data_IF_612006105868
#
_entry.id   IF_612006105868
#
_cell.length_a   1.000
_cell.length_b   1.000
_cell.length_c   1.000
_cell.angle_alpha   90.00
_cell.angle_beta   90.00
_cell.angle_gamma   90.00
#
_symmetry.space_group_name_H-M   'P 1'
#
loop_
_entity.id
_entity.type
_entity.pdbx_description
1 polymer ?
#
# COMPACT_ATOMS: atom_id res chain seq x y z
N UNK A 1 0.41 -41.11 -12.18
CA UNK A 1 0.58 -39.75 -13.47
C UNK A 1 0.05 -40.04 -14.77
N UNK A 2 -0.57 -40.12 -15.66
CA UNK A 2 -0.08 -40.41 -17.01
C UNK A 2 0.34 -39.97 -17.86
N UNK A 3 1.58 -40.00 -18.36
CA UNK A 3 2.43 -39.13 -19.47
C UNK A 3 1.30 -38.40 -19.78
N UNK A 4 2.33 -37.18 -20.99
CA UNK A 4 1.47 -36.93 -22.01
C UNK A 4 2.15 -37.42 -23.18
N UNK A 5 1.55 -38.06 -24.01
CA UNK A 5 2.08 -38.47 -25.20
C UNK A 5 2.79 -37.61 -25.79
N UNK A 6 3.85 -38.22 -26.51
CA UNK A 6 4.93 -37.55 -27.25
C UNK A 6 3.88 -36.60 -28.49
N UNK A 7 3.31 -37.34 -28.84
CA UNK A 7 1.95 -36.81 -30.33
C UNK A 7 1.50 -35.45 -29.98
N UNK A 8 1.04 -35.62 -28.65
CA UNK A 8 0.28 -34.56 -27.90
C UNK A 8 1.22 -33.43 -27.44
N UNK A 9 2.30 -33.53 -27.14
CA UNK A 9 2.96 -32.92 -26.92
C UNK A 9 3.65 -32.24 -28.16
N UNK A 10 3.72 -32.56 -29.05
CA UNK A 10 4.19 -32.34 -30.60
C UNK A 10 2.98 -31.44 -31.16
N UNK A 11 1.73 -31.62 -31.00
CA UNK A 11 0.67 -31.10 -31.50
C UNK A 11 0.16 -29.70 -30.50
N UNK A 12 0.65 -29.54 -29.09
CA UNK A 12 0.54 -28.72 -27.78
C UNK A 12 1.67 -27.88 -28.61
N UNK A 13 2.80 -27.48 -29.04
CA UNK A 13 4.25 -27.26 -29.12
C UNK A 13 3.75 -26.52 -30.72
N UNK A 14 3.25 -27.42 -31.70
CA UNK A 14 2.92 -26.92 -33.03
C UNK A 14 1.71 -25.94 -33.10
N UNK A 15 0.99 -26.08 -32.05
CA UNK A 15 0.09 -24.58 -31.95
C UNK A 15 0.43 -23.46 -31.02
N UNK A 16 1.17 -23.63 -30.30
CA UNK A 16 1.47 -22.84 -29.91
C UNK A 16 2.76 -21.47 -30.23
N UNK A 17 3.79 -22.39 -31.20
CA UNK A 17 4.44 -21.93 -32.42
C UNK A 17 3.75 -21.29 -33.11
N UNK A 18 2.63 -21.72 -33.87
CA UNK A 18 1.75 -21.13 -34.58
C UNK A 18 0.89 -19.63 -33.81
N UNK A 19 0.49 -19.42 -32.78
CA UNK A 19 0.21 -18.60 -31.69
C UNK A 19 1.00 -17.61 -31.97
N UNK A 20 2.40 -17.81 -31.51
CA UNK A 20 3.22 -16.99 -31.36
C UNK A 20 3.75 -16.26 -32.70
N UNK A 21 3.86 -16.71 -34.24
CA UNK A 21 3.48 -16.20 -35.52
C UNK A 21 2.73 -15.17 -35.83
N UNK A 22 1.23 -15.69 -35.37
CA UNK A 22 0.46 -14.49 -35.29
C UNK A 22 0.01 -13.60 -34.48
N UNK A 23 1.13 -13.58 -33.67
CA UNK A 23 0.94 -12.51 -32.37
C UNK A 23 1.79 -10.83 -33.00
N UNK A 24 0.97 -10.12 -32.86
CA UNK A 24 1.34 -8.63 -33.34
C UNK A 24 1.95 -8.14 -32.62
N UNK A 25 3.14 -7.68 -34.00
CA UNK A 25 4.92 -7.36 -33.56
C UNK A 25 4.92 -6.11 -32.77
N UNK A 26 3.97 -5.34 -32.83
CA UNK A 26 3.56 -4.35 -32.06
C UNK A 26 3.07 -3.82 -30.39
N UNK A 27 3.48 -3.10 -29.60
CA UNK A 27 3.13 -3.11 -28.17
C UNK A 27 1.75 -2.70 -28.57
N UNK A 28 1.49 -1.39 -29.57
CA UNK A 28 0.07 -1.03 -29.51
C UNK A 28 -0.80 -2.07 -29.98
N UNK A 29 -0.46 -2.92 -30.92
CA UNK A 29 -1.98 -3.93 -31.22
C UNK A 29 -1.67 -5.33 -30.19
N UNK A 30 -0.94 -5.44 -29.44
CA UNK A 30 -1.16 -6.35 -28.16
C UNK A 30 -1.80 -5.55 -27.50
N UNK A 31 -1.81 -4.55 -27.03
CA UNK A 31 -2.74 -3.53 -25.86
C UNK A 31 -4.43 -4.01 -27.04
N UNK A 32 -4.30 -3.28 -28.06
CA UNK A 32 -5.39 -3.63 -28.86
C UNK A 32 -6.23 -4.64 -28.59
N UNK A 33 -5.88 -5.97 -28.72
CA UNK A 33 -6.39 -6.90 -28.19
C UNK A 33 -6.76 -7.33 -26.87
N UNK A 34 -6.23 -6.81 -25.74
CA UNK A 34 -6.18 -6.76 -24.53
C UNK A 34 -8.38 -6.41 -24.98
N UNK A 35 -8.85 -7.12 -24.16
CA UNK A 35 -10.39 -6.47 -23.75
C UNK A 35 -10.31 -5.77 -23.28
N UNK A 36 -10.74 -4.49 -23.45
CA UNK A 36 -11.44 -3.02 -23.17
C UNK A 36 -12.20 -3.51 -21.99
N UNK A 37 -11.24 -2.91 -20.68
CA UNK A 37 -12.04 -3.44 -19.62
C UNK A 37 -12.94 -1.74 -19.60
N UNK A 38 -13.95 -1.47 -19.70
CA UNK A 38 -15.28 -0.58 -19.67
C UNK A 38 -15.97 -0.69 -18.21
N UNK A 39 -15.21 -1.24 -17.52
CA UNK A 39 -14.80 -1.30 -15.78
C UNK A 39 -15.34 -0.14 -15.60
N UNK A 40 -16.25 0.24 -14.81
CA UNK A 40 -16.40 1.76 -14.01
C UNK A 40 -15.93 1.73 -12.99
N UNK A 41 -15.10 2.27 -12.42
CA UNK A 41 -14.06 1.97 -11.19
C UNK A 41 -15.09 3.10 -10.19
N UNK A 42 -15.87 2.59 -8.89
CA UNK A 42 -16.13 3.37 -8.07
C UNK A 42 -14.81 3.31 -6.89
N UNK A 43 -14.75 4.52 -6.78
CA UNK A 43 -13.93 5.31 -5.29
C UNK A 43 -13.51 4.38 -4.23
N UNK A 44 -15.14 3.76 -3.94
CA UNK A 44 -14.95 3.26 -2.71
C UNK A 44 -15.13 1.42 -3.11
N UNK A 45 -15.34 0.91 -4.27
CA UNK A 45 -14.97 0.07 -4.14
C UNK A 45 -13.94 -0.73 -3.52
N UNK A 46 -14.63 -1.99 -2.79
CA UNK A 46 -13.37 -2.92 -2.36
C UNK A 46 -12.43 -3.58 -2.90
N UNK A 47 -11.41 -3.40 -2.77
CA UNK A 47 -10.12 -3.92 -3.03
C UNK A 47 -9.22 -4.47 -2.05
N UNK A 48 -8.67 -5.73 -2.86
CA UNK A 48 -7.31 -6.31 -1.67
C UNK A 48 -6.37 -5.86 -2.25
N UNK A 49 -5.47 -5.25 -0.98
CA UNK A 49 -4.04 -4.95 -1.27
C UNK A 49 -3.15 -6.19 -1.89
N UNK A 50 -2.89 -6.34 -2.86
CA UNK A 50 -1.66 -7.77 -3.16
C UNK A 50 -2.66 -8.88 -2.41
N UNK A 51 -1.62 -9.57 -2.16
CA UNK A 51 -1.82 -10.74 -1.29
C UNK A 51 -1.59 -10.78 0.16
N UNK A 52 -1.88 -9.68 0.86
CA UNK A 52 -1.87 -9.10 2.32
C UNK A 52 -3.30 -9.61 2.90
N UNK A 53 -4.42 -9.76 2.67
CA UNK A 53 -5.55 -10.04 2.70
C UNK A 53 -5.86 -8.35 3.36
N UNK A 54 -5.45 -7.56 3.30
CA UNK A 54 -5.89 -6.39 3.80
C UNK A 54 -7.30 -5.99 2.68
N UNK A 55 -8.96 -5.87 3.07
CA UNK A 55 -9.53 -5.24 2.09
C UNK A 55 -9.89 -3.59 2.08
N UNK A 56 -9.82 -2.76 1.51
CA UNK A 56 -9.95 -1.68 2.22
C UNK A 56 -10.55 -0.58 0.56
N UNK A 57 -10.85 0.35 0.22
CA UNK A 57 -11.34 0.94 -0.64
C UNK A 57 -10.57 1.43 -1.86
N UNK A 58 -10.57 1.73 -2.91
CA UNK A 58 -9.87 1.63 -4.19
C UNK A 58 -9.23 3.06 -4.13
N UNK A 59 -9.97 3.72 -3.78
CA UNK A 59 -8.95 5.21 -3.28
C UNK A 59 -8.79 5.54 -1.61
N UNK A 60 -7.90 5.80 -2.20
CA UNK A 60 -6.96 6.43 -0.57
C UNK A 60 -7.41 7.67 -0.25
N UNK A 61 -7.70 8.26 0.96
CA UNK A 61 -7.91 9.50 1.44
C UNK A 61 -5.91 10.14 2.00
N UNK A 62 -5.39 11.07 1.20
CA UNK A 62 -3.86 11.23 1.54
C UNK A 62 -4.14 12.59 2.14
N UNK A 63 -3.55 12.40 3.12
CA UNK A 63 -2.88 13.57 4.31
C UNK A 63 -1.65 14.26 4.00
N UNK A 64 -0.38 14.69 3.18
CA UNK A 64 0.70 14.65 2.75
C UNK A 64 1.41 15.13 1.47
N UNK A 65 -0.32 16.34 1.24
CA UNK A 65 0.59 17.27 0.05
C UNK A 65 1.36 18.66 0.69
N UNK A 66 2.52 18.15 0.21
CA UNK A 66 3.45 19.03 0.13
C UNK A 66 4.26 18.64 1.85
N UNK A 67 4.00 17.33 2.44
CA UNK A 67 4.20 16.53 3.43
C UNK A 67 5.59 16.42 4.04
N UNK A 68 6.25 17.48 4.73
CA UNK A 68 7.41 17.35 5.03
C UNK A 68 7.60 17.98 6.30
N UNK A 69 8.42 17.81 7.36
CA UNK A 69 9.27 18.34 8.82
C UNK A 69 7.65 18.04 9.61
N UNK A 70 6.73 17.32 9.72
CA UNK A 70 5.57 17.18 10.38
C UNK A 70 4.59 18.53 10.23
N UNK A 71 4.49 18.67 8.81
CA UNK A 71 3.62 19.15 8.72
C UNK A 71 3.36 19.03 6.79
N UNK A 72 1.37 19.71 6.44
CA UNK A 72 1.38 19.18 5.50
C UNK A 72 0.15 20.32 5.10
N UNK A 73 -0.77 20.34 3.78
CA UNK A 73 -1.61 21.06 3.40
C UNK A 73 -2.51 20.74 4.29
N UNK A 74 -2.82 19.49 4.48
CA UNK A 74 -3.98 18.45 5.20
C UNK A 74 -3.69 18.89 6.53
N UNK A 75 -2.50 19.37 7.22
CA UNK A 75 -2.63 19.35 9.01
C UNK A 75 -2.97 20.79 8.87
N UNK A 76 -2.42 21.65 7.87
CA UNK A 76 -2.82 23.16 7.96
C UNK A 76 -4.28 23.49 8.24
N UNK A 77 -5.26 22.35 7.93
CA UNK A 77 -6.36 22.37 8.35
C UNK A 77 -6.87 22.47 9.86
N UNK A 78 -5.84 22.43 10.45
CA UNK A 78 -5.77 22.20 12.23
C UNK A 78 -6.46 20.51 12.47
N UNK A 79 -6.67 20.60 13.45
CA UNK A 79 -6.83 19.09 14.11
C UNK A 79 -8.49 18.91 13.82
N UNK A 80 -9.33 19.78 13.83
CA UNK A 80 -10.78 19.37 13.78
C UNK A 80 -11.16 19.54 12.51
N UNK A 81 -10.58 20.06 11.71
CA UNK A 81 -10.37 20.14 10.37
C UNK A 81 -10.18 19.06 9.05
N UNK A 82 -8.95 18.31 9.67
CA UNK A 82 -8.69 17.67 9.21
C UNK A 82 -9.65 15.88 9.46
N UNK A 83 -9.63 16.06 10.66
CA UNK A 83 -10.46 14.84 11.39
C UNK A 83 -12.04 14.65 10.91
N UNK A 84 -12.60 16.12 10.75
CA UNK A 84 -13.68 16.11 9.78
C UNK A 84 -13.81 15.64 8.50
N UNK A 85 -13.00 16.46 7.75
CA UNK A 85 -12.17 15.25 6.36
C UNK A 85 -12.11 14.07 6.11
N UNK A 86 -12.03 13.61 7.26
CA UNK A 86 -11.73 12.16 7.35
C UNK A 86 -12.63 11.18 7.85
N UNK A 87 -13.26 11.96 8.60
CA UNK A 87 -15.10 11.42 8.82
C UNK A 87 -15.98 11.48 7.62
N UNK A 88 -15.81 12.73 6.67
CA UNK A 88 -16.64 12.36 5.87
C UNK A 88 -16.72 11.50 4.88
N UNK A 89 -15.28 11.71 4.47
CA UNK A 89 -14.59 10.28 3.80
C UNK A 89 -15.23 9.00 4.24
N UNK A 90 -15.12 9.02 4.94
CA UNK A 90 -15.69 7.20 6.06
C UNK A 90 -16.87 7.36 5.40
N UNK A 91 -17.74 8.16 5.48
CA UNK A 91 -19.67 7.90 6.04
C UNK A 91 -19.71 7.98 4.24
N UNK A 92 -18.61 8.46 3.33
CA UNK A 92 -19.01 8.27 2.13
C UNK A 92 -18.39 7.17 1.75
N UNK A 93 -18.08 6.21 1.85
CA UNK A 93 -17.54 4.69 2.05
C UNK A 93 -16.02 4.84 2.01
N UNK A 94 -14.86 5.91 1.81
CA UNK A 94 -14.13 5.88 1.79
C UNK A 94 -13.15 4.63 2.99
N UNK A 95 -12.39 4.02 2.92
CA UNK A 95 -11.73 2.77 4.00
C UNK A 95 -10.23 2.80 4.20
N UNK A 96 -9.66 3.93 3.25
CA UNK A 96 -8.30 3.94 3.18
C UNK A 96 -7.24 5.28 3.54
N UNK A 97 -6.45 5.30 4.74
CA UNK A 97 -6.20 6.93 5.39
C UNK A 97 -4.57 6.72 4.73
N UNK A 98 -4.14 7.32 4.15
CA UNK A 98 -3.13 7.44 3.83
C UNK A 98 -1.82 8.14 4.39
N UNK A 99 -1.09 7.80 5.86
CA UNK A 99 -0.18 9.17 6.48
C UNK A 99 1.10 8.75 6.54
N UNK A 100 1.52 9.70 7.20
CA UNK A 100 3.28 9.49 7.33
C UNK A 100 3.73 10.12 8.77
N UNK A 101 4.55 9.81 9.39
CA UNK A 101 5.46 10.20 10.39
C UNK A 101 5.56 11.88 10.08
N UNK A 102 6.35 12.40 8.73
CA UNK A 102 6.79 13.20 8.18
C UNK A 102 5.75 14.09 7.93
N UNK A 103 4.73 14.31 7.64
CA UNK A 103 3.59 14.68 7.69
C UNK A 103 2.90 15.59 8.84
N UNK A 104 2.99 15.41 9.96
CA UNK A 104 2.53 15.42 11.03
C UNK A 104 0.88 14.93 11.59
N UNK A 105 0.33 14.28 10.72
CA UNK A 105 -0.90 13.79 10.31
C UNK A 105 -1.55 12.73 11.60
N UNK A 106 -0.66 12.20 12.18
CA UNK A 106 -1.06 11.55 13.36
C UNK A 106 -2.14 11.71 14.45
N UNK A 107 -1.85 12.77 14.82
CA UNK A 107 -2.98 12.99 15.97
C UNK A 107 -4.53 13.48 15.08
N UNK A 108 -4.12 13.63 13.77
CA UNK A 108 -5.89 14.31 13.38
C UNK A 108 -6.51 12.87 12.75
N UNK A 109 -5.92 12.00 12.28
CA UNK A 109 -6.11 10.82 11.90
C UNK A 109 -6.32 9.68 13.20
N UNK A 110 -5.57 9.74 14.60
CA UNK A 110 -6.02 9.37 15.62
C UNK A 110 -7.30 10.00 16.36
N UNK A 111 -7.84 11.21 15.91
CA UNK A 111 -9.14 12.36 16.74
C UNK A 111 -10.58 11.71 15.43
N UNK A 112 -9.66 11.18 14.44
CA UNK A 112 -10.62 10.79 13.37
C UNK A 112 -11.31 9.48 13.41
N UNK A 113 -10.22 8.74 14.15
CA UNK A 113 -10.43 6.85 14.39
C UNK A 113 -11.62 7.11 15.40
N UNK A 114 -11.12 8.10 16.54
CA UNK A 114 -12.56 8.15 17.35
C UNK A 114 -13.96 8.12 17.29
N UNK A 115 -14.29 8.79 15.98
CA UNK A 115 -15.77 8.81 15.09
C UNK A 115 -15.73 7.58 14.37
N UNK A 116 -14.74 6.64 13.76
CA UNK A 116 -15.64 5.36 12.56
C UNK A 116 -14.82 4.27 13.33
N UNK A 117 -15.44 3.31 12.87
CA UNK A 117 -15.13 1.72 13.49
C UNK A 117 -13.63 1.73 13.02
N UNK A 118 -12.94 1.61 13.73
CA UNK A 118 -11.19 1.38 13.57
C UNK A 118 -11.30 -0.20 12.79
N UNK A 119 -12.10 -0.75 13.15
CA UNK A 119 -11.79 -2.08 12.37
C UNK A 119 -12.10 -2.33 10.93
N UNK A 120 -12.63 -1.46 10.17
CA UNK A 120 -13.29 -0.72 8.82
C UNK A 120 -12.64 -0.19 7.84
N UNK A 121 -11.54 0.25 8.73
CA UNK A 121 -10.46 1.44 8.57
C UNK A 121 -8.97 0.72 7.82
N UNK A 122 -8.49 0.95 7.05
CA UNK A 122 -6.90 0.57 6.42
C UNK A 122 -6.53 2.11 7.09
N UNK A 123 -5.14 2.00 7.95
CA UNK A 123 -4.71 3.76 8.32
C UNK A 123 -2.82 2.48 7.49
N UNK A 124 -2.28 3.30 6.75
CA UNK A 124 -1.23 3.38 6.00
C UNK A 124 -0.48 4.66 6.73
N UNK A 125 0.79 4.14 7.06
CA UNK A 125 1.73 4.72 7.46
C UNK A 125 3.18 4.47 7.30
N UNK A 126 4.38 5.62 7.39
CA UNK A 126 5.79 5.45 6.98
C UNK A 126 6.61 6.34 7.88
N UNK A 127 7.87 5.48 7.92
CA UNK A 127 8.76 5.32 8.71
C UNK A 127 9.85 5.94 8.37
N UNK A 128 10.94 7.07 8.58
CA UNK A 128 12.41 7.16 7.95
C UNK A 128 13.27 6.54 8.82
N UNK A 129 12.93 5.69 9.75
CA UNK A 129 14.01 4.66 10.29
C UNK A 129 14.32 3.93 9.28
N UNK A 130 16.29 3.63 9.67
CA UNK A 130 17.08 2.98 8.61
C UNK A 130 17.83 1.84 9.22
N UNK A 131 17.68 2.04 10.95
CA UNK A 131 17.97 0.95 11.64
C UNK A 131 17.10 0.36 12.49
N UNK A 132 17.53 -0.63 13.32
CA UNK A 132 16.05 -1.78 13.90
C UNK A 132 16.02 -0.98 15.36
N UNK A 133 16.66 -0.39 15.87
CA UNK A 133 16.30 0.60 17.18
C UNK A 133 15.45 1.53 16.99
N UNK A 134 15.57 2.15 15.96
CA UNK A 134 14.72 3.65 15.33
C UNK A 134 13.65 3.16 14.65
N UNK A 135 13.57 1.46 14.30
CA UNK A 135 12.33 0.95 13.21
C UNK A 135 11.25 0.77 14.58
N UNK A 136 11.75 -0.04 15.35
CA UNK A 136 11.24 -0.37 16.73
C UNK A 136 10.38 0.46 17.88
N UNK A 137 11.03 1.78 17.76
CA UNK A 137 10.76 3.28 18.39
C UNK A 137 9.64 3.62 17.79
N UNK A 138 9.87 3.88 16.56
CA UNK A 138 8.36 4.66 15.47
C UNK A 138 7.59 3.83 15.32
N UNK A 139 7.76 2.34 15.24
CA UNK A 139 6.25 1.34 15.45
C UNK A 139 5.45 1.43 16.92
N UNK A 140 6.41 1.51 17.91
CA UNK A 140 5.70 1.83 19.29
C UNK A 140 5.26 3.33 19.70
N UNK A 141 5.89 4.67 18.96
CA UNK A 141 5.23 5.97 18.68
C UNK A 141 4.13 5.94 17.76
N UNK A 142 4.21 5.16 16.83
CA UNK A 142 3.10 5.82 15.92
C UNK A 142 1.78 4.76 16.41
N UNK A 143 1.56 3.81 17.20
CA UNK A 143 0.39 3.47 17.62
C UNK A 143 0.23 3.97 19.21
N UNK A 144 0.88 5.01 19.43
CA UNK A 144 0.67 5.77 20.63
C UNK A 144 0.19 6.77 19.81
N UNK A 145 0.52 7.29 18.77
CA UNK A 145 -0.10 8.91 18.31
C UNK A 145 -1.44 8.91 17.19
N UNK A 146 -1.82 7.34 16.66
CA UNK A 146 -2.79 6.89 16.40
C UNK A 146 -3.68 6.65 17.33
N UNK A 147 -3.14 6.23 18.60
CA UNK A 147 -4.65 5.72 19.52
C UNK A 147 -4.76 4.67 19.24
N UNK A 148 -4.04 3.60 18.60
CA UNK A 148 -4.33 1.95 18.49
C UNK A 148 -3.57 1.32 18.48
N UNK A 149 -3.80 -0.23 19.22
CA UNK A 149 -3.36 -1.42 19.30
C UNK A 149 -2.57 -1.96 18.02
N UNK A 150 -2.84 -1.64 16.66
CA UNK A 150 -2.31 -2.24 15.44
C UNK A 150 -2.29 -0.92 14.39
N UNK A 151 -1.16 -1.36 14.00
CA UNK A 151 -1.16 -0.90 12.36
C UNK A 151 -1.24 -1.53 10.63
N UNK A 152 -2.16 -1.06 10.31
CA UNK A 152 -2.40 -1.81 8.93
C UNK A 152 -1.47 -2.17 7.71
N UNK A 153 -0.61 -1.00 7.68
CA UNK A 153 0.25 -1.04 6.72
C UNK A 153 1.28 0.14 7.44
N UNK A 154 2.60 -0.49 7.59
CA UNK A 154 3.91 0.28 7.69
C UNK A 154 4.97 0.07 6.64
N UNK A 155 5.24 1.34 5.85
CA UNK A 155 6.18 1.48 5.00
C UNK A 155 7.53 2.12 5.68
N UNK A 156 8.35 1.46 4.86
CA UNK A 156 10.00 2.25 5.00
C UNK A 156 9.39 3.81 3.79
N UNK A 157 9.70 4.62 4.26
CA UNK A 157 9.59 6.03 3.93
C UNK A 157 10.61 6.33 2.61
N UNK A 158 10.23 6.99 1.54
CA UNK A 158 11.38 7.47 0.69
C UNK A 158 12.52 6.95 0.49
N UNK A 159 12.41 6.01 0.31
CA UNK A 159 13.68 4.69 -0.41
C UNK A 159 14.27 5.38 -1.92
N UNK A 160 15.52 5.75 -2.03
CA UNK A 160 15.70 6.51 -3.25
C UNK A 160 17.55 5.14 -3.31
N UNK A 161 17.79 4.85 -2.13
CA UNK A 161 18.89 4.07 -2.59
C UNK A 161 18.83 2.20 -3.21
N UNK A 162 19.34 2.19 -4.18
CA UNK A 162 19.89 1.21 -4.84
C UNK A 162 19.86 -0.30 -3.97
N UNK A 163 20.95 -0.41 -3.29
CA UNK A 163 20.95 -1.13 -2.34
C UNK A 163 20.26 -1.17 -0.93
N UNK A 164 19.41 -0.75 -1.21
CA UNK A 164 18.16 -0.66 0.15
C UNK A 164 17.82 -2.06 0.54
N UNK A 165 18.05 -2.77 -0.02
CA UNK A 165 17.57 -4.25 0.55
C UNK A 165 18.83 -4.73 1.17
N UNK A 166 19.80 -4.41 0.84
CA UNK A 166 21.33 -4.71 2.16
C UNK A 166 21.14 -3.64 3.05
N UNK A 167 21.08 -2.84 2.94
CA UNK A 167 21.70 -1.73 3.65
C UNK A 167 20.90 -1.60 5.17
N UNK A 168 19.66 -1.52 4.69
CA UNK A 168 18.57 -1.70 5.47
C UNK A 168 17.61 -2.58 6.27
N UNK A 169 18.35 -4.02 5.46
CA UNK A 169 18.01 -5.01 6.14
C UNK A 169 17.68 -4.79 7.80
N UNK A 170 18.27 -4.29 8.61
CA UNK A 170 17.65 -4.50 9.85
C UNK A 170 16.41 -4.16 10.50
N UNK A 171 16.18 -3.12 9.58
CA UNK A 171 15.31 -2.14 9.78
C UNK A 171 14.19 -2.85 9.21
N UNK A 172 13.96 -3.58 8.11
CA UNK A 172 13.01 -4.53 7.38
C UNK A 172 12.43 -5.84 8.42
N UNK A 173 13.79 -6.02 8.85
CA UNK A 173 13.54 -7.41 9.75
C UNK A 173 12.37 -7.05 11.21
N UNK A 174 12.72 -5.82 11.57
CA UNK A 174 11.76 -5.51 13.07
C UNK A 174 10.59 -5.27 12.17
N UNK A 175 10.03 -4.86 11.00
CA UNK A 175 8.61 -4.96 10.12
C UNK A 175 8.52 -5.98 10.30
N UNK A 176 9.20 -6.93 9.34
CA UNK A 176 8.71 -8.84 9.60
C UNK A 176 8.32 -9.32 10.72
N UNK A 177 9.14 -8.99 11.86
CA UNK A 177 8.83 -9.19 13.04
C UNK A 177 7.37 -8.77 13.95
N UNK A 178 7.49 -7.46 13.73
CA UNK A 178 6.19 -6.95 14.00
C UNK A 178 4.54 -7.30 13.41
N UNK A 179 4.96 -7.58 12.19
CA UNK A 179 4.07 -8.20 11.16
C UNK A 179 3.72 -9.44 11.92
N UNK A 180 4.90 -10.96 12.44
CA UNK A 180 4.32 -12.02 12.54
C UNK A 180 3.61 -11.62 14.10
N UNK A 181 4.22 -11.05 14.67
CA UNK A 181 3.78 -10.90 16.50
C UNK A 181 1.95 -9.90 16.34
N UNK A 182 1.72 -9.16 14.69
CA UNK A 182 0.27 -8.45 15.02
C UNK A 182 0.13 -7.17 14.86
N UNK A 183 1.57 -6.53 14.84
CA UNK A 183 1.73 -5.21 15.57
C UNK A 183 1.56 -4.72 14.02
N UNK A 184 1.78 -5.01 13.22
CA UNK A 184 1.64 -4.61 12.20
C UNK A 184 1.28 -5.58 11.20
N UNK A 185 0.24 -5.40 10.05
CA UNK A 185 -0.54 -6.57 9.01
C UNK A 185 -0.06 -6.08 7.56
N UNK A 186 0.71 -5.68 7.55
CA UNK A 186 1.63 -5.37 5.95
C UNK A 186 2.63 -4.59 6.25
N UNK A 187 3.84 -4.63 5.49
CA UNK A 187 4.92 -4.09 5.05
C UNK A 187 5.31 -3.80 4.17
N UNK A 188 5.98 -2.65 3.72
CA UNK A 188 6.72 -2.45 2.49
C UNK A 188 7.41 -1.30 2.41
N UNK A 189 7.96 -0.97 1.27
CA UNK A 189 8.44 0.67 1.01
C UNK A 189 7.93 1.75 -0.06
N UNK A 190 7.81 2.92 0.31
CA UNK A 190 7.55 4.12 -0.66
C UNK A 190 9.16 4.17 -1.42
N UNK A 191 9.21 4.12 -2.53
CA UNK A 191 9.84 5.11 -3.26
C UNK A 191 9.58 6.43 -4.31
N UNK A 192 11.26 7.48 -4.21
CA UNK A 192 11.02 8.04 -4.72
C UNK A 192 11.89 8.78 -6.04
N UNK A 193 12.96 7.84 -6.01
CA UNK A 193 13.52 7.26 -7.65
C UNK A 193 13.79 6.32 -8.30
N UNK A 194 13.60 5.84 -8.98
CA UNK A 194 13.84 4.51 -9.93
C UNK A 194 15.31 5.07 -10.81
N UNK A 195 16.31 4.81 -10.03
CA UNK A 195 17.66 5.06 -11.04
C UNK A 195 18.35 3.15 -11.12
#
# INVERSE_FOLDING_TARGET
MPGIQRREFLQRAASAAAAAWLAPKSLAARLALLPRLDRKFAATETVTIGQTGIHTSLLAMGTGTVGSGHHSNQTALGLEGLSRLLQNGYDNGLRFFDTADSYGSHPHVADALKHVDRSKVTVMTKSWARTAPEMRADLDRFRRELNTDYLDICLMHCVTEADWTTRFQPAMDVLSEAKQKGVIRAHGCSCHSIE
#
